data_IF_175673512387
#
_entry.id   IF_175673512387
#
_cell.length_a   1.000
_cell.length_b   1.000
_cell.length_c   1.000
_cell.angle_alpha   90.00
_cell.angle_beta   90.00
_cell.angle_gamma   90.00
#
_symmetry.space_group_name_H-M   'P 1'
#
loop_
_entity.id
_entity.type
_entity.pdbx_description
1 polymer ?
#
# COMPACT_ATOMS: atom_id res chain seq x y z
N UNK A 1 13.16 -2.53 -17.29
CA UNK A 1 12.03 -2.21 -16.18
C UNK A 1 12.14 -2.85 -14.76
N UNK A 2 11.87 -2.62 -14.03
CA UNK A 2 12.42 -2.13 -12.99
C UNK A 2 11.08 -2.36 -12.27
N UNK A 3 11.06 -3.81 -11.86
CA UNK A 3 9.35 -4.21 -11.35
C UNK A 3 9.25 -3.46 -9.90
N UNK A 4 8.40 -3.65 -9.53
CA UNK A 4 8.10 -2.49 -8.48
C UNK A 4 7.48 -3.66 -6.86
N UNK A 5 8.45 -4.00 -6.25
CA UNK A 5 7.88 -4.58 -5.50
C UNK A 5 7.26 -4.27 -4.24
N UNK A 6 6.13 -5.29 -3.36
CA UNK A 6 5.50 -4.35 -2.48
C UNK A 6 6.46 -4.21 -0.90
N UNK A 7 7.44 -4.02 -0.96
CA UNK A 7 8.93 -2.97 -0.50
C UNK A 7 8.10 -1.62 -0.76
N UNK A 8 8.25 -1.60 -1.95
CA UNK A 8 8.47 0.23 -2.29
C UNK A 8 6.50 0.91 -1.88
N UNK A 9 6.21 0.19 -1.64
CA UNK A 9 4.94 0.69 -1.16
C UNK A 9 4.37 1.12 0.43
N UNK A 10 4.58 2.47 -0.02
CA UNK A 10 4.43 2.85 1.32
C UNK A 10 2.86 3.42 1.65
N UNK A 11 2.63 3.00 3.33
CA UNK A 11 1.06 3.61 3.88
C UNK A 11 0.88 4.63 4.74
N UNK A 12 0.55 5.66 4.45
CA UNK A 12 0.33 7.09 4.93
C UNK A 12 -1.28 6.93 5.05
N UNK A 13 -1.63 7.17 7.09
CA UNK A 13 -2.71 7.78 7.17
C UNK A 13 -3.00 9.33 7.24
N UNK A 14 -3.66 10.01 6.01
CA UNK A 14 -3.75 11.31 5.98
C UNK A 14 -4.83 11.37 6.45
N UNK A 15 -5.93 10.84 6.58
CA UNK A 15 -7.10 11.04 7.27
C UNK A 15 -7.81 9.79 7.95
N UNK A 16 -8.56 10.27 8.98
CA UNK A 16 -9.43 8.80 9.49
C UNK A 16 -9.72 8.24 8.41
N UNK A 17 -9.64 6.71 8.46
CA UNK A 17 -10.33 5.81 7.13
C UNK A 17 -9.57 6.08 6.29
N UNK A 18 -8.46 6.93 5.82
CA UNK A 18 -7.90 7.13 4.76
C UNK A 18 -6.83 7.10 4.61
N UNK A 19 -6.20 6.77 3.76
CA UNK A 19 -4.87 6.00 3.11
C UNK A 19 -4.16 6.73 2.17
N UNK A 20 -3.03 7.33 1.91
CA UNK A 20 -2.05 7.44 1.03
C UNK A 20 -1.59 6.20 1.03
N UNK A 21 -1.07 5.64 -0.42
CA UNK A 21 -0.03 4.81 -0.68
C UNK A 21 0.55 5.08 -1.80
N UNK A 22 2.02 5.49 -1.39
CA UNK A 22 3.03 5.36 -2.45
C UNK A 22 3.40 4.54 -2.94
N UNK A 23 3.73 4.20 -4.04
CA UNK A 23 4.36 3.16 -5.07
C UNK A 23 5.78 4.29 -5.76
N UNK A 24 6.55 4.32 -5.59
CA UNK A 24 7.72 4.83 -6.31
C UNK A 24 7.32 5.74 -6.86
N UNK A 25 6.87 6.00 -8.00
CA UNK A 25 5.98 7.94 -8.70
C UNK A 25 4.93 7.15 -8.65
N UNK A 26 4.30 6.67 -8.48
CA UNK A 26 2.63 6.86 -8.02
C UNK A 26 2.28 6.72 -6.49
N UNK A 27 1.35 7.84 -6.52
CA UNK A 27 0.42 7.70 -5.00
C UNK A 27 -0.94 7.53 -5.35
N UNK A 28 -1.59 6.35 -4.64
CA UNK A 28 -3.16 6.14 -4.40
C UNK A 28 -3.23 6.51 -3.18
N UNK A 29 -4.92 7.37 -3.51
CA UNK A 29 -5.85 7.30 -2.24
C UNK A 29 -6.42 6.45 -1.76
N UNK A 30 -7.04 5.67 -0.90
CA UNK A 30 -7.79 5.22 -1.01
C UNK A 30 -8.79 5.14 0.49
N UNK A 31 -9.97 4.82 0.91
CA UNK A 31 -10.42 4.40 1.99
C UNK A 31 -10.51 2.67 2.38
N UNK A 32 -9.96 2.77 3.79
CA UNK A 32 -9.97 1.39 4.41
C UNK A 32 -10.24 1.50 5.65
N UNK A 33 -10.60 0.59 6.52
CA UNK A 33 -11.22 1.18 8.02
C UNK A 33 -9.41 0.42 9.00
N UNK A 34 -8.15 -0.07 8.45
CA UNK A 34 -7.04 -0.52 8.86
C UNK A 34 -6.12 -0.59 7.97
N UNK A 35 -4.70 0.33 8.09
CA UNK A 35 -3.32 0.28 7.35
C UNK A 35 -3.27 -1.01 5.98
N UNK A 36 -3.39 -2.29 6.78
CA UNK A 36 -3.18 -3.83 6.64
C UNK A 36 -4.51 -3.64 5.37
N UNK A 37 -5.77 -3.50 5.37
CA UNK A 37 -6.87 -3.37 4.35
C UNK A 37 -6.18 -2.10 3.35
N UNK A 38 -6.14 -1.17 3.65
CA UNK A 38 -5.74 -0.31 2.53
C UNK A 38 -4.15 -1.14 1.86
N UNK A 39 -3.47 -1.35 2.30
CA UNK A 39 -2.35 -2.19 1.62
C UNK A 39 -2.98 -3.43 0.31
N UNK A 40 -3.65 -4.35 0.99
CA UNK A 40 -4.41 -5.01 0.16
C UNK A 40 -4.98 -4.10 -1.24
N UNK A 41 -5.83 -3.27 -0.58
CA UNK A 41 -6.60 -2.81 -1.66
C UNK A 41 -5.53 -2.33 -2.92
N UNK A 42 -4.32 -1.35 -1.97
CA UNK A 42 -3.55 -1.21 -3.07
C UNK A 42 -2.75 -2.07 -3.71
N UNK A 43 -2.16 -2.80 -3.81
CA UNK A 43 -1.82 -3.90 -3.88
C UNK A 43 -2.61 -4.47 -5.37
N UNK A 44 -4.38 -5.35 -4.98
CA UNK A 44 -4.90 -5.10 -6.23
C UNK A 44 -5.27 -4.04 -7.33
N UNK A 45 -4.97 -3.04 -6.56
CA UNK A 45 -5.42 -1.44 -7.64
C UNK A 45 -3.85 -0.96 -8.55
N UNK A 46 -2.86 -1.30 -8.43
CA UNK A 46 -1.31 -1.61 -9.01
C UNK A 46 -1.09 -3.01 -9.35
N UNK A 47 -2.09 -4.05 -9.32
CA UNK A 47 -1.81 -5.11 -9.90
C UNK A 47 -0.03 -5.53 -9.33
N UNK A 48 0.19 -5.42 -7.91
CA UNK A 48 1.44 -5.72 -7.68
C UNK A 48 0.67 -6.85 -6.33
N UNK A 49 1.60 -8.17 -6.52
CA UNK A 49 1.27 -8.72 -5.39
C UNK A 49 2.18 -8.86 -4.11
N UNK A 50 1.02 -8.61 -3.29
CA UNK A 50 1.46 -8.22 -1.53
C UNK A 50 1.56 -9.35 -0.85
N UNK A 51 1.27 -10.53 -1.18
CA UNK A 51 0.90 -12.10 -0.26
C UNK A 51 2.21 -12.28 -0.13
N UNK A 52 3.39 -11.85 0.12
CA UNK A 52 4.31 -11.93 0.10
C UNK A 52 5.02 -10.97 1.82
N UNK A 53 4.96 -9.93 1.65
CA UNK A 53 5.03 -8.34 2.89
C UNK A 53 3.90 -7.79 3.24
N UNK A 54 2.63 -8.32 3.99
CA UNK A 54 1.43 -8.25 4.14
C UNK A 54 1.81 -8.09 5.98
N UNK A 55 3.14 -8.42 6.44
CA UNK A 55 3.58 -8.59 7.70
C UNK A 55 4.94 -7.98 8.05
N UNK A 56 5.46 -7.09 7.12
CA UNK A 56 6.66 -6.04 7.34
C UNK A 56 6.22 -4.58 7.91
N UNK A 57 5.31 -4.45 8.83
CA UNK A 57 4.70 -3.67 9.42
C UNK A 57 5.72 -3.86 10.39
N UNK A 58 6.58 -3.81 10.51
CA UNK A 58 7.30 -3.26 11.76
C UNK A 58 8.51 -2.71 11.97
N UNK A 59 7.83 -2.02 13.18
CA UNK A 59 8.48 -0.60 14.23
C UNK A 59 9.25 0.06 13.29
#
# INVERSE_FOLDING_TARGET
MKKLTANDLKVIEINENVYQIEAGKRAIVIRAKSPSEALKLACRYLGINCSKNALHLSN
#
